data_IF_959308786558
#
_entry.id   IF_959308786558
#
_cell.length_a   1.000
_cell.length_b   1.000
_cell.length_c   1.000
_cell.angle_alpha   90.00
_cell.angle_beta   90.00
_cell.angle_gamma   90.00
#
_symmetry.space_group_name_H-M   'P 1'
#
loop_
_entity.id
_entity.type
_entity.pdbx_description
1 polymer ?
#
# COMPACT_ATOMS: atom_id res chain seq x y z
N UNK A 1 -16.13 -18.58 -4.57
CA UNK A 1 -15.75 -18.41 -3.44
C UNK A 1 -15.03 -17.35 -3.19
N UNK A 2 -15.58 -16.87 -1.92
CA UNK A 2 -15.20 -15.53 -1.24
C UNK A 2 -14.22 -15.58 -0.34
N UNK A 3 -13.06 -14.99 -0.21
CA UNK A 3 -12.07 -14.91 0.82
C UNK A 3 -11.54 -13.60 1.51
N UNK A 4 -12.01 -14.01 2.58
CA UNK A 4 -11.33 -12.94 3.80
C UNK A 4 -10.09 -12.32 4.20
N UNK A 5 -9.22 -11.13 4.03
CA UNK A 5 -8.04 -11.14 4.41
C UNK A 5 -8.02 -10.06 5.53
N UNK A 6 -7.67 -9.92 6.68
CA UNK A 6 -7.17 -9.29 7.35
C UNK A 6 -5.97 -8.85 7.90
N UNK A 7 -5.34 -7.78 8.27
CA UNK A 7 -4.31 -7.27 8.54
C UNK A 7 -4.64 -6.45 10.04
N UNK A 8 -4.03 -6.71 11.14
CA UNK A 8 -3.98 -6.20 12.25
C UNK A 8 -2.73 -5.06 12.48
N UNK A 9 -3.68 -3.57 13.03
CA UNK A 9 -2.49 -2.76 12.80
C UNK A 9 -2.32 -2.24 14.54
N UNK A 10 -1.28 -1.57 14.83
CA UNK A 10 -1.43 -1.41 16.18
C UNK A 10 -1.07 0.17 16.33
N UNK A 11 -1.35 0.92 15.47
CA UNK A 11 -1.46 2.42 15.51
C UNK A 11 -2.73 2.94 16.01
N UNK A 12 -2.14 3.84 17.04
CA UNK A 12 -3.00 4.51 17.72
C UNK A 12 -4.25 5.93 16.91
N UNK A 13 -4.35 5.15 15.44
CA UNK A 13 -5.01 5.93 14.68
C UNK A 13 -5.24 5.76 13.44
N UNK A 14 -6.67 5.85 12.71
CA UNK A 14 -6.61 4.90 11.41
C UNK A 14 -6.21 6.06 10.17
N UNK A 15 -5.62 7.27 10.44
CA UNK A 15 -5.91 8.71 10.14
C UNK A 15 -5.18 8.78 8.37
N UNK A 16 -4.04 8.00 8.78
CA UNK A 16 -2.76 7.42 7.66
C UNK A 16 -2.93 5.85 6.69
N UNK A 17 -4.59 5.23 7.18
CA UNK A 17 -4.64 3.88 6.79
C UNK A 17 -4.40 3.73 5.22
N UNK A 18 -3.79 3.17 4.38
CA UNK A 18 -3.62 2.94 2.99
C UNK A 18 -4.13 2.03 2.75
N UNK A 19 -5.26 2.14 1.97
CA UNK A 19 -6.33 0.92 1.23
C UNK A 19 -5.75 0.38 -0.18
N UNK A 20 -4.21 0.95 -0.46
CA UNK A 20 -3.45 0.60 -1.88
C UNK A 20 -3.12 -1.28 -1.19
N UNK A 21 -2.63 -1.11 0.44
CA UNK A 21 -2.37 -2.74 1.00
C UNK A 21 -3.54 -3.16 0.70
N UNK A 22 -4.95 -2.98 1.06
CA UNK A 22 -5.88 -3.58 0.60
C UNK A 22 -6.16 -4.62 -1.08
N UNK A 23 -5.72 -2.95 -1.95
CA UNK A 23 -5.72 -3.89 -2.76
C UNK A 23 -4.63 -4.96 -3.23
N UNK A 24 -3.41 -4.63 -2.59
CA UNK A 24 -2.26 -5.42 -3.10
C UNK A 24 -2.62 -7.03 -2.62
N UNK A 25 -3.33 -7.01 -1.55
CA UNK A 25 -3.67 -8.25 -0.90
C UNK A 25 -4.44 -8.83 -1.36
N UNK A 26 -5.79 -8.16 -2.04
CA UNK A 26 -6.65 -8.51 -2.82
C UNK A 26 -6.38 -9.61 -4.27
N UNK A 27 -5.19 -8.76 -4.77
CA UNK A 27 -4.65 -9.09 -6.11
C UNK A 27 -3.45 -10.46 -6.01
N UNK A 28 -2.80 -10.54 -4.59
CA UNK A 28 -2.17 -11.81 -4.08
C UNK A 28 -3.20 -13.03 -3.97
N UNK A 29 -3.92 -12.68 -3.49
CA UNK A 29 -4.78 -14.06 -3.16
C UNK A 29 -5.48 -14.33 -4.78
N UNK A 30 -6.30 -13.30 -5.80
CA UNK A 30 -6.08 -13.58 -7.09
C UNK A 30 -5.52 -14.34 -7.63
N UNK A 31 -4.00 -13.79 -7.76
CA UNK A 31 -3.41 -14.68 -8.28
C UNK A 31 -2.43 -16.31 -7.97
N UNK A 32 -3.18 -16.66 -6.59
CA UNK A 32 -2.43 -17.84 -5.85
C UNK A 32 -3.98 -18.64 -5.65
N UNK A 33 -5.27 -18.13 -5.54
CA UNK A 33 -6.33 -18.73 -5.56
C UNK A 33 -7.42 -18.52 -6.19
N UNK A 34 -7.41 -19.58 -7.55
CA UNK A 34 -8.09 -19.08 -8.89
C UNK A 34 -9.84 -19.14 -8.56
N UNK A 35 -9.86 -19.93 -7.89
CA UNK A 35 -11.71 -20.34 -7.25
C UNK A 35 -12.04 -19.07 -6.76
N UNK A 36 -11.27 -17.92 -6.09
CA UNK A 36 -11.77 -16.96 -5.39
C UNK A 36 -12.10 -15.97 -6.49
N UNK A 37 -13.33 -15.28 -6.07
CA UNK A 37 -13.74 -14.14 -6.98
C UNK A 37 -14.20 -13.46 -6.60
N UNK A 38 -14.48 -13.14 -5.16
CA UNK A 38 -14.10 -12.23 -4.13
C UNK A 38 -13.35 -11.82 -3.09
N UNK A 39 -12.35 -10.94 -2.71
CA UNK A 39 -11.88 -11.01 -1.71
C UNK A 39 -12.22 -9.40 -0.91
N UNK A 40 -12.86 -9.58 0.21
CA UNK A 40 -13.20 -9.06 1.12
C UNK A 40 -11.86 -8.41 2.41
N UNK A 41 -11.49 -7.58 1.99
CA UNK A 41 -10.31 -7.40 2.91
C UNK A 41 -10.13 -5.72 3.69
N UNK A 42 -9.61 -6.31 5.16
CA UNK A 42 -10.00 -5.35 5.56
C UNK A 42 -7.93 -5.13 6.75
N UNK A 43 -7.70 -3.50 7.48
CA UNK A 43 -6.84 -2.94 8.37
C UNK A 43 -7.81 -2.79 9.59
N UNK A 44 -7.29 -3.30 10.51
CA UNK A 44 -7.61 -4.01 11.99
C UNK A 44 -7.19 -2.84 12.69
N UNK A 45 -7.35 -2.16 13.12
CA UNK A 45 -6.86 -0.80 13.85
C UNK A 45 -7.31 -1.28 15.38
N UNK A 46 -6.49 -2.44 16.43
CA UNK A 46 -6.79 -2.98 17.74
C UNK A 46 -6.94 -1.69 18.37
N UNK A 47 -5.99 -0.93 18.48
CA UNK A 47 -5.76 0.18 19.78
C UNK A 47 -6.80 1.11 19.92
N UNK A 48 -6.99 1.62 18.68
CA UNK A 48 -8.27 2.76 18.31
C UNK A 48 -9.60 2.10 17.44
N UNK A 49 -9.93 1.06 17.81
CA UNK A 49 -10.96 -0.19 17.68
C UNK A 49 -11.51 0.62 16.04
N UNK A 50 -10.74 0.81 14.80
CA UNK A 50 -11.41 0.85 13.55
C UNK A 50 -10.71 0.30 12.81
N UNK A 51 -11.77 0.04 12.10
CA UNK A 51 -11.73 -0.65 10.71
C UNK A 51 -11.61 0.02 9.32
N UNK A 52 -10.82 -0.09 8.48
CA UNK A 52 -10.65 0.06 6.93
C UNK A 52 -11.00 -0.98 6.32
N UNK A 53 -12.17 -0.86 5.12
CA UNK A 53 -12.53 -2.27 4.73
C UNK A 53 -12.76 -2.17 3.24
N UNK A 54 -12.24 -3.20 2.19
CA UNK A 54 -12.76 -2.96 0.93
C UNK A 54 -13.04 -4.11 0.40
N UNK A 55 -13.88 -4.13 -0.80
CA UNK A 55 -14.16 -5.40 -1.23
C UNK A 55 -13.89 -5.46 -2.87
N UNK A 56 -13.26 -6.31 -3.32
CA UNK A 56 -12.67 -6.45 -4.45
C UNK A 56 -13.01 -7.83 -5.31
N UNK A 57 -13.54 -7.32 -6.10
CA UNK A 57 -13.89 -8.82 -7.44
C UNK A 57 -13.03 -9.00 -8.54
N UNK A 58 -12.95 -10.28 -9.05
CA UNK A 58 -11.76 -11.01 -9.81
C UNK A 58 -11.74 -10.22 -11.11
N UNK A 59 -13.63 -10.35 -11.51
CA UNK A 59 -14.41 -10.04 -12.74
C UNK A 59 -13.57 -7.93 -12.85
N UNK A 60 -13.16 -7.22 -12.07
CA UNK A 60 -13.00 -5.99 -12.18
C UNK A 60 -11.51 -5.92 -11.61
N UNK A 61 -10.93 -6.65 -11.36
CA UNK A 61 -9.43 -6.76 -11.55
C UNK A 61 -8.47 -6.16 -11.93
N UNK A 62 -8.94 -6.28 -13.74
CA UNK A 62 -7.82 -5.81 -14.56
C UNK A 62 -7.24 -4.11 -14.19
N UNK A 63 -8.47 -3.12 -14.00
CA UNK A 63 -7.69 -1.95 -13.37
C UNK A 63 -7.09 -1.79 -12.65
N UNK A 64 -6.69 -2.71 -10.99
CA UNK A 64 -5.91 -2.74 -9.97
C UNK A 64 -4.58 -3.08 -10.60
N UNK A 65 -4.46 -4.63 -11.55
CA UNK A 65 -3.69 -4.92 -12.07
C UNK A 65 -2.58 -3.97 -12.66
N UNK A 66 -3.13 -3.01 -13.72
CA UNK A 66 -2.55 -2.02 -14.08
C UNK A 66 -2.30 -0.85 -13.55
N UNK A 67 -3.08 -0.47 -12.33
CA UNK A 67 -2.50 0.45 -11.64
C UNK A 67 -0.81 -0.10 -11.05
N UNK A 68 -1.13 -0.87 -10.18
CA UNK A 68 -0.12 -1.87 -9.65
C UNK A 68 1.31 -2.25 -10.85
N UNK A 69 0.91 -2.26 -11.78
CA UNK A 69 2.07 -2.92 -12.89
C UNK A 69 2.61 -2.13 -13.30
N UNK A 70 2.14 -0.83 -13.56
CA UNK A 70 2.50 0.80 -13.76
C UNK A 70 3.40 1.28 -12.63
N UNK A 71 3.30 1.03 -11.64
CA UNK A 71 3.90 1.45 -10.54
C UNK A 71 5.11 0.56 -10.17
N UNK A 72 5.09 -0.86 -10.32
CA UNK A 72 6.29 -1.68 -10.74
C UNK A 72 6.80 -1.56 -11.45
N UNK A 73 6.38 -1.12 -12.74
CA UNK A 73 7.31 -0.63 -14.02
C UNK A 73 8.59 1.17 -13.18
N UNK A 74 7.79 1.87 -12.81
CA UNK A 74 8.58 2.87 -12.29
C UNK A 74 9.40 2.56 -11.50
N UNK A 75 9.37 1.69 -10.59
CA UNK A 75 10.36 1.15 -9.20
C UNK A 75 11.49 0.34 -10.54
N UNK A 76 11.04 -0.70 -11.28
CA UNK A 76 11.77 -0.86 -11.73
C UNK A 76 12.88 -0.46 -12.83
N UNK A 77 12.31 0.26 -13.46
CA UNK A 77 13.07 1.92 -14.45
C UNK A 77 14.01 2.55 -13.69
N UNK A 78 13.27 2.63 -12.36
CA UNK A 78 14.46 3.63 -11.30
C UNK A 78 15.57 2.11 -11.26
N UNK A 79 15.57 1.37 -10.62
CA UNK A 79 16.35 0.46 -10.42
C UNK A 79 17.90 0.03 -11.39
N UNK A 80 16.83 -0.03 -12.26
CA UNK A 80 17.70 -0.31 -13.99
C UNK A 80 19.17 0.84 -14.04
N UNK A 81 18.15 1.72 -13.98
CA UNK A 81 19.15 3.12 -14.47
C UNK A 81 19.60 3.58 -13.49
N UNK A 82 19.66 3.14 -12.15
CA UNK A 82 19.86 4.19 -10.69
C UNK A 82 19.97 5.18 -10.71
N UNK A 83 18.53 5.62 -10.94
CA UNK A 83 17.83 6.86 -10.68
C UNK A 83 16.78 6.70 -9.72
N UNK A 84 16.96 7.49 -8.45
CA UNK A 84 16.39 7.20 -7.39
C UNK A 84 15.59 8.93 -7.00
N UNK A 85 14.75 9.59 -7.71
CA UNK A 85 14.23 10.97 -7.12
C UNK A 85 13.46 10.57 -6.05
N UNK A 86 13.65 11.75 -4.58
CA UNK A 86 13.31 12.07 -3.88
C UNK A 86 12.17 12.52 -3.81
N UNK A 87 11.38 11.79 -2.97
CA UNK A 87 10.02 12.20 -2.71
C UNK A 87 9.77 13.04 -1.10
N UNK A 88 9.62 13.90 -1.49
CA UNK A 88 9.95 14.91 -0.53
C UNK A 88 8.31 14.93 0.12
N UNK A 89 8.50 15.04 1.74
CA UNK A 89 7.25 15.26 2.74
C UNK A 89 7.57 15.85 4.12
N UNK A 90 6.45 15.94 4.84
CA UNK A 90 6.30 16.28 5.99
C UNK A 90 7.48 15.85 6.75
N UNK A 91 7.62 14.57 6.56
CA UNK A 91 8.46 13.82 7.37
C UNK A 91 9.94 14.39 7.17
N UNK A 92 10.31 14.59 6.03
CA UNK A 92 11.92 15.56 6.23
C UNK A 92 11.81 16.21 6.54
N UNK A 93 10.68 17.58 7.15
CA UNK A 93 11.16 18.63 8.23
C UNK A 93 11.32 18.39 9.57
N UNK A 94 11.09 17.60 9.87
CA UNK A 94 11.08 17.15 11.68
C UNK A 94 11.64 15.58 12.10
N UNK A 95 11.12 14.78 11.08
CA UNK A 95 11.23 13.04 11.47
C UNK A 95 12.38 12.65 10.81
N UNK A 96 13.12 13.17 9.39
CA UNK A 96 13.86 12.40 8.78
C UNK A 96 15.56 12.35 9.70
N UNK A 97 16.11 11.83 9.42
CA UNK A 97 17.44 10.96 10.39
C UNK A 97 18.41 11.10 9.57
N UNK A 98 18.72 11.46 7.79
CA UNK A 98 19.27 11.95 6.99
C UNK A 98 19.54 13.64 7.01
N UNK A 99 20.22 13.52 7.85
CA UNK A 99 20.86 15.19 8.09
C UNK A 99 21.32 16.30 6.79
N UNK A 100 22.12 15.63 5.99
CA UNK A 100 22.99 15.89 5.19
C UNK A 100 22.09 15.36 4.13
N UNK A 101 20.60 15.34 4.05
CA UNK A 101 19.73 15.75 2.84
C UNK A 101 19.14 16.72 2.63
N UNK A 102 19.79 17.49 1.34
CA UNK A 102 18.93 18.82 0.94
C UNK A 102 17.68 19.04 1.34
N UNK A 103 17.00 18.45 1.47
CA UNK A 103 15.56 18.24 1.84
C UNK A 103 15.30 18.13 3.26
N UNK A 104 16.31 18.38 4.09
CA UNK A 104 16.28 17.85 5.54
C UNK A 104 15.89 19.09 5.63
N UNK A 105 14.51 19.51 6.85
CA UNK A 105 14.29 20.83 7.25
C UNK A 105 14.84 21.07 8.29
N UNK A 106 16.13 20.93 8.74
CA UNK A 106 16.63 20.92 10.01
C UNK A 106 17.87 21.75 9.30
N UNK A 107 18.61 21.19 8.44
CA UNK A 107 19.88 22.11 7.71
C UNK A 107 19.19 23.23 7.71
#
# INVERSE_FOLDING_TARGET
DVAWVVDYKTGKSAKYADKGQLELMALTVFAHFPNVHTVKAALLFVVCTAIVKDTYHRASSSTLWEKWLSKYGKMQSAADNDVWNPRTSGLCRRHCAVLECVHNGRN
#
